data_IF_040275579689
#
_entry.id   IF_040275579689
#
_cell.length_a   1.000
_cell.length_b   1.000
_cell.length_c   1.000
_cell.angle_alpha   90.00
_cell.angle_beta   90.00
_cell.angle_gamma   90.00
#
_symmetry.space_group_name_H-M   'P 1'
#
loop_
_entity.id
_entity.type
_entity.pdbx_description
1 polymer ?
#
# COMPACT_ATOMS: atom_id res chain seq x y z
N UNK A 1 -11.11 36.51 15.55
CA UNK A 1 -12.10 35.24 14.34
C UNK A 1 -12.04 35.30 12.94
N UNK A 2 -11.03 35.45 12.48
CA UNK A 2 -10.66 35.22 10.82
C UNK A 2 -10.54 33.97 10.20
N UNK A 3 -11.03 32.80 10.37
CA UNK A 3 -10.07 31.45 10.02
C UNK A 3 -11.50 30.78 8.96
N UNK A 4 -13.05 31.02 9.47
CA UNK A 4 -13.55 30.19 8.96
C UNK A 4 -14.44 30.55 8.00
N UNK A 5 -14.55 31.88 7.19
CA UNK A 5 -15.02 32.02 5.86
C UNK A 5 -13.66 32.08 4.16
N UNK A 6 -12.58 31.40 4.88
CA UNK A 6 -11.56 31.66 3.87
C UNK A 6 -11.64 29.41 3.97
N UNK A 7 -12.02 29.43 4.63
CA UNK A 7 -11.94 27.30 4.25
C UNK A 7 -13.22 26.95 3.44
N UNK A 8 -14.26 27.96 3.53
CA UNK A 8 -15.42 27.65 2.70
C UNK A 8 -15.47 27.97 1.68
N UNK A 9 -14.87 28.85 1.30
CA UNK A 9 -14.80 29.54 -0.20
C UNK A 9 -13.39 28.73 -0.92
N UNK A 10 -12.53 28.05 -0.29
CA UNK A 10 -11.82 26.91 -0.74
C UNK A 10 -12.27 25.85 -1.11
N UNK A 11 -13.02 25.38 0.04
CA UNK A 11 -13.96 24.35 -0.53
C UNK A 11 -15.43 24.30 -1.43
N UNK A 12 -15.65 25.30 -1.38
CA UNK A 12 -16.67 25.39 -2.75
C UNK A 12 -15.68 25.97 -3.76
N UNK A 13 -14.46 26.73 -4.39
CA UNK A 13 -13.75 26.36 -4.85
C UNK A 13 -13.46 25.29 -5.91
N UNK A 14 -12.94 24.55 -4.83
CA UNK A 14 -13.11 22.89 -4.91
C UNK A 14 -13.82 21.91 -5.50
N UNK A 15 -15.10 22.20 -4.98
CA UNK A 15 -16.17 21.71 -5.49
C UNK A 15 -16.54 21.93 -7.02
N UNK A 16 -16.44 22.97 -7.28
CA UNK A 16 -16.49 23.85 -8.33
C UNK A 16 -15.54 22.87 -9.53
N UNK A 17 -14.76 22.95 -9.16
CA UNK A 17 -13.42 22.52 -9.83
C UNK A 17 -13.54 20.88 -10.37
N UNK A 18 -14.05 20.61 -9.15
CA UNK A 18 -15.02 18.69 -9.16
C UNK A 18 -16.04 19.14 -10.96
N UNK A 19 -16.71 19.48 -10.41
CA UNK A 19 -18.30 19.77 -11.37
C UNK A 19 -17.91 20.28 -12.48
N UNK A 20 -16.73 21.13 -12.57
CA UNK A 20 -16.02 21.46 -14.56
C UNK A 20 -15.25 20.12 -14.81
N UNK A 21 -14.47 19.45 -14.00
CA UNK A 21 -13.66 18.07 -14.91
C UNK A 21 -14.85 17.44 -14.99
N UNK A 22 -15.47 17.48 -14.31
CA UNK A 22 -16.68 16.29 -14.76
C UNK A 22 -17.57 16.69 -16.37
N UNK A 23 -17.94 17.98 -16.08
CA UNK A 23 -18.37 18.46 -17.57
C UNK A 23 -17.43 18.83 -18.42
N UNK A 24 -16.50 18.67 -18.39
CA UNK A 24 -15.27 18.91 -19.77
C UNK A 24 -14.87 17.11 -20.25
N UNK A 25 -15.94 16.13 -19.59
CA UNK A 25 -15.98 14.73 -19.96
C UNK A 25 -14.62 14.34 -20.65
N UNK A 26 -13.56 13.99 -19.95
CA UNK A 26 -12.33 13.19 -19.83
C UNK A 26 -11.96 12.93 -18.69
N UNK A 27 -12.06 12.71 -17.33
CA UNK A 27 -10.97 12.24 -16.36
C UNK A 27 -11.37 10.72 -16.75
N UNK A 28 -10.07 10.02 -17.28
CA UNK A 28 -9.66 9.03 -17.83
C UNK A 28 -9.70 8.72 -16.21
N UNK A 29 -10.07 8.07 -15.16
CA UNK A 29 -9.96 6.97 -13.93
C UNK A 29 -8.60 6.07 -13.88
N UNK A 30 -8.39 5.50 -15.05
CA UNK A 30 -7.28 4.59 -15.51
C UNK A 30 -6.03 5.69 -16.28
N UNK A 31 -6.00 7.14 -16.49
CA UNK A 31 -4.79 7.51 -17.37
C UNK A 31 -3.70 7.40 -16.36
N UNK A 32 -3.49 7.50 -15.38
CA UNK A 32 -1.91 7.29 -14.20
C UNK A 32 -1.94 6.69 -13.13
N UNK A 33 -2.11 5.02 -13.17
CA UNK A 33 -1.83 4.51 -11.93
C UNK A 33 -1.33 3.69 -10.94
N UNK A 34 -1.53 4.41 -9.60
CA UNK A 34 -0.42 3.69 -8.66
C UNK A 34 -0.80 2.14 -7.67
N UNK A 35 0.37 1.44 -8.06
CA UNK A 35 -0.23 0.58 -7.85
C UNK A 35 0.64 -0.17 -6.38
N UNK A 36 0.51 -0.83 -5.23
CA UNK A 36 1.12 -0.41 -4.07
C UNK A 36 1.26 -2.22 -3.39
N UNK A 37 2.32 -2.55 -3.37
CA UNK A 37 2.38 -3.46 -2.66
C UNK A 37 1.97 -3.61 -1.03
N UNK A 38 1.18 -3.79 -0.84
CA UNK A 38 0.44 -3.61 0.80
C UNK A 38 1.29 -4.01 1.92
N UNK A 39 1.56 -5.50 1.39
CA UNK A 39 2.64 -6.42 3.06
C UNK A 39 3.37 -5.43 2.79
N UNK A 40 4.62 -5.57 2.00
CA UNK A 40 6.31 -5.12 1.47
C UNK A 40 6.04 -3.96 2.36
N UNK A 41 5.14 -2.75 1.89
CA UNK A 41 5.39 -1.03 2.16
C UNK A 41 4.86 -1.39 3.40
N UNK A 42 4.06 -2.05 4.45
CA UNK A 42 3.52 -2.31 5.61
C UNK A 42 4.94 -2.73 6.49
N UNK A 43 5.24 -4.06 6.33
CA UNK A 43 6.77 -4.45 6.52
C UNK A 43 8.03 -3.52 6.37
N UNK A 44 8.00 -3.09 5.79
CA UNK A 44 9.28 -1.78 5.52
C UNK A 44 8.70 -0.69 6.52
N UNK A 45 8.06 -0.58 6.59
CA UNK A 45 7.35 0.69 7.53
C UNK A 45 7.55 0.08 9.14
N UNK A 46 7.35 -0.81 9.55
CA UNK A 46 6.89 -1.25 10.73
C UNK A 46 8.47 -1.72 11.10
N UNK A 47 9.15 -1.71 10.18
CA UNK A 47 10.71 -2.26 10.61
C UNK A 47 11.53 -1.41 11.09
N UNK A 48 11.15 0.06 10.70
CA UNK A 48 12.18 0.97 11.06
C UNK A 48 11.16 2.15 11.56
N UNK A 49 10.50 2.24 11.80
CA UNK A 49 9.71 2.85 12.68
C UNK A 49 9.30 2.69 13.92
N UNK A 50 9.57 3.55 14.89
CA UNK A 50 9.97 3.21 16.41
C UNK A 50 8.42 3.97 16.84
N UNK A 51 7.87 4.18 16.15
CA UNK A 51 6.73 5.86 16.66
C UNK A 51 5.42 5.11 17.55
N UNK A 52 5.51 5.58 18.58
CA UNK A 52 4.09 4.97 19.60
C UNK A 52 3.44 5.81 19.84
N UNK A 53 2.00 5.49 20.34
CA UNK A 53 0.84 6.21 20.36
C UNK A 53 1.39 6.95 22.10
N UNK A 54 0.41 7.16 22.56
CA UNK A 54 0.58 8.61 24.10
C UNK A 54 0.24 7.10 24.98
N UNK A 55 -0.14 5.57 24.53
CA UNK A 55 -0.36 4.75 25.93
C UNK A 55 1.27 3.88 25.74
N UNK A 56 2.15 4.13 25.16
CA UNK A 56 3.71 3.69 24.29
C UNK A 56 3.16 2.66 23.82
N UNK A 57 2.24 1.98 23.23
CA UNK A 57 2.03 1.16 22.08
C UNK A 57 2.79 1.72 20.67
N UNK A 58 3.42 0.32 19.95
CA UNK A 58 4.14 0.98 19.01
C UNK A 58 3.00 0.57 17.47
N UNK A 59 3.08 2.06 17.02
CA UNK A 59 2.14 2.07 16.04
C UNK A 59 2.74 2.40 14.62
N UNK A 60 4.25 1.98 14.36
CA UNK A 60 4.84 2.62 13.26
C UNK A 60 4.71 2.15 11.98
N UNK A 61 4.15 1.06 11.82
CA UNK A 61 3.43 -0.05 10.98
C UNK A 61 2.81 0.98 9.70
N UNK A 62 1.39 1.22 10.56
CA UNK A 62 0.42 2.12 10.25
C UNK A 62 0.70 3.94 9.94
N UNK A 63 1.72 4.23 11.25
CA UNK A 63 2.11 5.81 10.88
C UNK A 63 2.88 5.75 9.68
N UNK A 64 3.75 5.15 9.52
CA UNK A 64 4.86 4.89 8.33
C UNK A 64 4.54 4.54 7.21
N UNK A 65 3.23 3.52 6.89
CA UNK A 65 2.84 3.14 5.92
C UNK A 65 1.64 4.82 5.38
N UNK A 66 0.89 4.93 5.96
CA UNK A 66 0.40 6.09 5.47
C UNK A 66 1.01 7.19 5.14
N UNK A 67 1.78 7.45 6.00
CA UNK A 67 3.19 8.75 5.32
C UNK A 67 3.45 8.48 3.81
N UNK A 68 3.91 7.01 3.86
CA UNK A 68 4.71 6.61 2.74
C UNK A 68 3.57 6.87 1.71
N UNK A 69 2.35 6.38 1.84
CA UNK A 69 1.35 6.52 0.47
C UNK A 69 1.07 8.16 0.28
N UNK A 70 0.60 9.07 1.61
CA UNK A 70 0.60 10.04 1.22
C UNK A 70 1.81 10.68 0.86
N UNK A 71 2.68 10.68 0.68
CA UNK A 71 4.03 11.46 0.07
C UNK A 71 4.17 10.83 -1.52
N UNK A 72 3.91 9.39 -1.42
CA UNK A 72 4.09 9.01 -3.19
C UNK A 72 2.61 9.39 -3.72
N UNK A 73 1.41 9.33 -3.47
CA UNK A 73 0.35 10.44 -3.94
C UNK A 73 0.54 11.50 -4.36
N UNK A 74 1.27 12.26 -3.45
CA UNK A 74 1.57 13.89 -3.35
C UNK A 74 2.57 14.44 -4.72
N UNK A 75 3.43 13.13 -4.51
CA UNK A 75 4.81 12.99 -6.41
C UNK A 75 4.62 12.67 -7.47
N UNK A 76 3.40 11.12 -7.34
CA UNK A 76 3.20 11.21 -8.65
C UNK A 76 1.68 11.14 -9.11
N UNK A 77 0.68 11.98 -8.07
CA UNK A 77 -0.62 12.33 -8.00
C UNK A 77 -1.61 11.70 -9.64
N UNK A 78 -1.75 10.18 -8.76
CA UNK A 78 -2.20 9.19 -9.85
C UNK A 78 -3.79 9.96 -10.21
N UNK A 79 -4.64 9.33 -10.99
CA UNK A 79 -5.98 8.95 -11.20
C UNK A 79 -6.26 8.19 -10.66
N UNK A 80 -6.06 7.09 -10.07
CA UNK A 80 -5.88 5.83 -9.12
C UNK A 80 -5.23 5.05 -8.31
N UNK A 81 -5.49 4.82 -7.31
CA UNK A 81 -4.20 4.44 -6.06
C UNK A 81 -5.01 2.53 -5.90
N UNK A 82 -4.16 1.91 -6.15
CA UNK A 82 -4.97 0.14 -5.99
C UNK A 82 -3.51 0.00 -5.12
N UNK A 83 -4.17 -1.06 -4.16
CA UNK A 83 -3.51 -1.08 -3.02
C UNK A 83 -3.72 -2.59 -2.84
N UNK A 84 -2.90 -3.72 -3.34
CA UNK A 84 -2.62 -5.13 -3.47
C UNK A 84 -2.40 -6.12 -2.01
N UNK A 85 -2.26 -6.80 -1.83
CA UNK A 85 -2.39 -7.63 -0.35
C UNK A 85 -2.45 -9.02 -0.61
N UNK A 86 -1.26 -10.04 -0.07
CA UNK A 86 -1.46 -11.90 -0.24
C UNK A 86 -2.58 -11.87 -0.11
N UNK A 87 -3.50 -12.84 -1.12
CA UNK A 87 -4.41 -13.62 -0.77
C UNK A 87 -4.30 -14.78 -0.05
N UNK A 88 -5.44 -14.95 1.13
CA UNK A 88 -5.38 -16.47 1.53
C UNK A 88 -4.75 -17.73 0.65
N UNK A 89 -3.45 -18.09 1.60
CA UNK A 89 -3.14 -19.17 1.00
C UNK A 89 -2.35 -19.23 -0.76
N UNK A 90 -1.67 -17.74 -0.65
CA UNK A 90 -1.43 -17.14 -1.61
C UNK A 90 -0.14 -17.77 -2.36
N UNK A 91 1.01 -18.24 -1.35
CA UNK A 91 2.08 -19.44 -1.95
C UNK A 91 1.73 -20.33 -1.92
N UNK A 92 0.40 -21.07 -1.98
CA UNK A 92 0.09 -22.42 -1.24
C UNK A 92 0.23 -23.33 -3.02
N UNK A 93 -0.30 -22.55 -4.13
CA UNK A 93 -0.07 -23.11 -5.46
C UNK A 93 1.52 -23.36 -5.98
N UNK A 94 2.86 -22.30 -5.47
CA UNK A 94 3.85 -22.52 -5.77
C UNK A 94 4.51 -23.31 -4.76
N UNK A 95 4.63 -22.95 -3.58
CA UNK A 95 4.57 -24.52 -2.51
C UNK A 95 4.72 -26.36 -3.11
N UNK A 96 3.10 -26.37 -3.82
CA UNK A 96 2.85 -26.96 -4.23
C UNK A 96 3.78 -28.04 -5.21
N UNK A 97 4.50 -27.12 -6.32
CA UNK A 97 5.25 -27.37 -7.06
C UNK A 97 6.23 -27.24 -6.73
N UNK A 98 6.83 -26.62 -5.91
CA UNK A 98 8.21 -26.48 -5.11
C UNK A 98 8.41 -26.09 -3.75
N UNK A 99 8.19 -27.37 -3.17
CA UNK A 99 8.14 -27.27 -1.42
C UNK A 99 9.01 -26.76 -0.70
N UNK A 100 10.09 -26.26 -1.43
CA UNK A 100 11.32 -24.83 -0.62
C UNK A 100 10.84 -24.18 -0.84
N UNK A 101 10.27 -23.94 -1.47
CA UNK A 101 9.19 -22.19 -1.86
C UNK A 101 9.25 -21.14 -0.22
N UNK A 102 10.04 -20.00 -0.73
CA UNK A 102 9.98 -19.68 0.73
C UNK A 102 10.37 -20.36 2.19
N UNK A 103 10.53 -21.63 2.18
CA UNK A 103 11.26 -22.23 3.24
C UNK A 103 12.16 -21.63 4.59
N UNK A 104 13.13 -20.98 4.15
CA UNK A 104 14.45 -20.07 5.02
C UNK A 104 13.35 -18.91 4.67
N UNK A 105 12.65 -18.89 5.33
CA UNK A 105 11.44 -17.27 5.33
C UNK A 105 11.52 -17.64 7.51
N UNK A 106 11.63 -18.85 7.71
CA UNK A 106 11.27 -19.02 8.61
C UNK A 106 12.25 -18.74 9.82
N UNK A 107 13.04 -18.29 9.75
CA UNK A 107 13.73 -17.53 10.43
C UNK A 107 13.22 -16.64 11.57
N UNK A 108 12.96 -16.53 12.50
CA UNK A 108 12.22 -15.87 13.05
C UNK A 108 12.91 -14.33 13.28
N UNK A 109 13.67 -13.38 12.98
CA UNK A 109 14.47 -12.32 13.42
C UNK A 109 13.73 -11.03 13.86
N UNK A 110 13.51 -10.56 14.65
CA UNK A 110 13.10 -9.38 14.91
C UNK A 110 13.28 -8.48 14.20
N UNK A 111 12.11 -8.16 13.58
CA UNK A 111 11.84 -6.93 12.31
C UNK A 111 12.43 -5.76 13.00
N UNK A 112 11.51 -4.84 13.79
CA UNK A 112 12.61 -3.84 14.19
C UNK A 112 13.24 -4.12 15.67
N UNK A 113 13.97 -3.38 15.36
CA UNK A 113 15.31 -3.27 16.83
C UNK A 113 15.39 -1.87 16.99
N UNK A 114 14.43 -1.06 16.58
CA UNK A 114 14.29 0.04 17.58
C UNK A 114 13.20 -0.07 19.02
N UNK A 115 12.47 -0.63 18.44
CA UNK A 115 11.27 -0.69 19.95
C UNK A 115 11.86 -2.18 20.84
N UNK A 116 11.86 -1.62 21.81
CA UNK A 116 11.65 -2.95 23.01
C UNK A 116 10.60 -3.54 23.06
N UNK A 117 10.74 -4.49 22.74
CA UNK A 117 9.78 -5.65 22.72
C UNK A 117 9.32 -6.59 23.88
N UNK A 118 10.79 -6.16 24.91
CA UNK A 118 10.67 -7.05 25.87
C UNK A 118 11.12 -8.61 25.55
N UNK A 119 11.03 -9.43 26.35
CA UNK A 119 11.66 -10.73 26.54
C UNK A 119 10.96 -11.96 25.27
N UNK A 120 9.52 -11.55 25.35
CA UNK A 120 8.79 -12.75 24.46
C UNK A 120 8.44 -12.52 23.25
N UNK A 121 9.43 -13.26 22.19
CA UNK A 121 9.05 -13.16 20.49
C UNK A 121 7.49 -13.26 19.60
N UNK A 122 6.59 -13.39 20.71
CA UNK A 122 5.34 -13.13 20.25
C UNK A 122 4.81 -11.83 20.14
N UNK A 123 4.95 -10.52 21.04
CA UNK A 123 4.76 -9.08 20.95
C UNK A 123 5.18 -8.21 19.81
N UNK A 124 6.03 -8.88 19.30
CA UNK A 124 6.44 -8.15 17.78
C UNK A 124 5.50 -8.98 16.60
N UNK A 125 5.60 -9.93 16.98
CA UNK A 125 4.19 -10.27 15.77
C UNK A 125 3.11 -9.95 15.69
N UNK A 126 1.79 -9.97 17.27
CA UNK A 126 1.11 -9.72 17.71
C UNK A 126 0.78 -8.08 18.05
N UNK A 127 1.79 -7.33 17.83
CA UNK A 127 1.72 -5.78 17.41
C UNK A 127 1.85 -5.80 15.74
N UNK A 128 2.30 -6.86 15.08
CA UNK A 128 2.49 -6.32 13.75
C UNK A 128 1.02 -7.08 12.81
N UNK A 129 0.44 -7.64 13.45
CA UNK A 129 -0.71 -8.16 13.31
C UNK A 129 -2.04 -7.17 13.53
N UNK A 130 -2.30 -6.84 14.88
CA UNK A 130 -2.98 -6.28 15.01
C UNK A 130 -2.51 -4.62 14.18
N UNK A 131 -1.67 -4.10 13.96
CA UNK A 131 -1.33 -3.31 13.39
C UNK A 131 -1.88 -3.45 11.80
N UNK A 132 -1.61 -4.17 11.14
CA UNK A 132 -1.71 -4.78 9.95
C UNK A 132 -3.24 -4.43 10.04
N UNK A 133 -4.29 -5.59 10.76
CA UNK A 133 -5.78 -5.44 10.22
C UNK A 133 -6.19 -4.31 10.85
N UNK A 134 -5.95 -3.30 11.75
CA UNK A 134 -6.10 -1.51 11.60
C UNK A 134 -5.95 -0.86 10.69
N UNK A 135 -4.77 -1.45 9.65
CA UNK A 135 -4.54 -0.32 8.97
C UNK A 135 -5.72 -0.66 7.45
N UNK A 136 -5.70 -2.53 7.55
CA UNK A 136 -6.72 -2.67 6.41
C UNK A 136 -8.39 -2.21 6.62
N UNK A 137 -8.60 -1.92 7.72
CA UNK A 137 -10.01 -1.01 8.22
C UNK A 137 -9.91 0.31 7.89
N UNK A 138 -8.75 0.83 8.26
CA UNK A 138 -8.36 2.46 7.94
C UNK A 138 -8.33 2.85 6.21
N UNK A 139 -7.62 2.03 5.59
CA UNK A 139 -7.99 2.04 3.52
C UNK A 139 -9.15 1.68 3.11
N UNK A 140 -10.50 0.80 4.15
CA UNK A 140 -11.17 0.64 3.85
C UNK A 140 -12.59 2.17 3.28
N UNK A 141 -11.87 3.09 4.38
CA UNK A 141 -12.61 4.48 4.48
C UNK A 141 -12.00 5.45 3.35
N UNK A 142 -10.75 5.12 2.57
CA UNK A 142 -9.95 5.78 1.97
C UNK A 142 -10.50 5.75 0.30
N UNK A 143 -10.47 7.07 -0.22
CA UNK A 143 -11.08 6.42 -2.01
C UNK A 143 -9.78 5.82 -2.37
N UNK A 144 -9.58 4.95 -2.54
CA UNK A 144 -8.50 3.80 -3.17
C UNK A 144 -9.51 2.31 -3.17
N UNK A 145 -8.82 1.78 -4.47
CA UNK A 145 -9.05 0.46 -4.43
C UNK A 145 -7.73 -0.72 -3.43
N UNK A 146 -8.59 -1.41 -2.85
CA UNK A 146 -8.30 -2.84 -2.46
C UNK A 146 -8.40 -4.14 -3.22
N UNK A 147 -7.20 -4.85 -3.29
CA UNK A 147 -7.23 -5.84 -4.42
C UNK A 147 -6.35 -7.30 -3.21
N UNK A 148 -7.28 -8.48 -2.82
CA UNK A 148 -6.68 -9.28 -2.27
C UNK A 148 -7.52 -10.56 -3.00
N UNK A 149 -6.43 -11.49 -3.44
CA UNK A 149 -6.76 -12.98 -4.64
C UNK A 149 -6.77 -13.79 -3.92
N UNK A 150 -7.67 -14.85 -3.49
CA UNK A 150 -7.06 -16.30 -2.58
C UNK A 150 -6.65 -16.99 -3.37
N UNK A 151 -5.49 -17.46 -2.91
CA UNK A 151 -4.63 -18.70 -3.59
C UNK A 151 -3.50 -17.58 -4.74
N UNK A 152 -3.84 -16.92 -4.72
CA UNK A 152 -2.49 -15.77 -5.27
C UNK A 152 -1.75 -15.09 -4.57
N UNK A 153 -0.58 -14.47 -5.29
CA UNK A 153 0.20 -13.64 -4.06
C UNK A 153 0.39 -12.01 -4.43
N UNK A 154 0.85 -11.21 -3.96
CA UNK A 154 0.71 -9.63 -4.10
C UNK A 154 1.18 -9.66 -6.08
N UNK A 155 2.37 -10.36 -5.78
CA UNK A 155 3.40 -10.21 -7.09
C UNK A 155 2.46 -10.73 -8.41
N UNK A 156 1.68 -11.37 -8.63
CA UNK A 156 1.46 -12.24 -9.45
C UNK A 156 0.07 -11.36 -9.80
N UNK A 157 -0.85 -10.65 -9.02
CA UNK A 157 -1.99 -9.96 -9.07
C UNK A 157 -1.59 -8.20 -9.52
N UNK A 158 -0.12 -8.25 -8.83
CA UNK A 158 0.22 -6.70 -9.38
C UNK A 158 0.50 -6.41 -10.85
N UNK A 159 1.35 -8.49 -11.07
CA UNK A 159 1.74 -8.67 -13.13
C UNK A 159 0.47 -8.34 -13.76
N UNK A 160 -0.61 -8.91 -13.34
CA UNK A 160 -1.72 -8.73 -14.13
C UNK A 160 -2.31 -7.93 -14.38
N UNK A 161 -2.88 -6.72 -13.37
CA UNK A 161 -2.92 -5.59 -13.30
C UNK A 161 -2.42 -4.82 -14.23
N UNK A 162 -0.98 -5.11 -14.29
CA UNK A 162 -0.13 -3.97 -15.02
C UNK A 162 0.29 -4.40 -16.16
N UNK A 163 0.12 -5.08 -16.65
CA UNK A 163 0.19 -5.83 -18.25
C UNK A 163 -0.94 -6.22 -18.77
N UNK A 164 -1.90 -6.99 -18.16
CA UNK A 164 -3.50 -7.16 -19.27
C UNK A 164 -4.49 -6.32 -18.77
N UNK A 165 -4.79 -6.36 -17.50
CA UNK A 165 -6.30 -5.71 -17.08
C UNK A 165 -6.00 -4.24 -17.31
N UNK A 166 -4.96 -3.29 -17.48
CA UNK A 166 -4.72 -1.75 -17.47
C UNK A 166 -3.50 -1.17 -18.45
N UNK A 167 -3.87 -2.49 -19.71
CA UNK A 167 -2.57 -2.45 -20.40
C UNK A 167 -2.55 -0.97 -21.43
N UNK A 168 -3.55 0.30 -21.40
CA UNK A 168 -3.45 1.37 -21.83
C UNK A 168 -3.56 2.51 -20.79
N UNK A 169 -2.40 1.89 -19.58
CA UNK A 169 -2.59 2.71 -18.50
C UNK A 169 -1.32 3.32 -18.25
N UNK A 170 -0.64 4.45 -17.70
CA UNK A 170 0.62 4.37 -17.31
C UNK A 170 0.43 4.02 -15.85
N UNK A 171 1.22 3.19 -15.45
CA UNK A 171 1.59 2.44 -13.92
C UNK A 171 2.53 2.65 -13.14
N UNK A 172 2.46 3.04 -11.91
CA UNK A 172 3.64 3.35 -11.25
C UNK A 172 3.39 1.59 -10.74
N UNK A 173 4.31 1.45 -9.82
CA UNK A 173 4.86 0.18 -8.97
C UNK A 173 5.58 0.36 -7.95
N UNK A 174 5.03 0.14 -6.61
CA UNK A 174 5.39 0.72 -5.88
C UNK A 174 5.54 -0.37 -4.51
N UNK A 175 7.07 -0.77 -5.06
CA UNK A 175 7.43 -1.84 -3.86
C UNK A 175 9.11 -1.95 -4.04
N UNK A 176 9.31 -2.59 -2.79
CA UNK A 176 11.19 -2.87 -3.13
C UNK A 176 11.36 -4.05 -3.24
N UNK A 177 10.72 -4.73 -3.75
CA UNK A 177 11.35 -6.17 -4.25
C UNK A 177 11.55 -6.17 -5.88
N UNK A 178 12.71 -6.53 -5.97
CA UNK A 178 13.00 -6.11 -7.43
C UNK A 178 13.16 -7.01 -9.03
N UNK A 179 11.95 -7.91 -8.22
CA UNK A 179 11.34 -9.24 -9.26
C UNK A 179 10.89 -7.97 -10.21
N UNK A 180 9.57 -6.77 -9.64
CA UNK A 180 9.13 -6.02 -10.47
C UNK A 180 10.03 -5.15 -11.41
N UNK A 181 11.08 -4.85 -11.53
CA UNK A 181 11.97 -4.46 -12.35
C UNK A 181 11.50 -5.23 -13.71
N UNK A 182 11.75 -6.26 -13.74
CA UNK A 182 11.34 -7.37 -15.08
C UNK A 182 9.99 -7.01 -15.91
N UNK A 183 9.21 -6.20 -15.02
CA UNK A 183 7.63 -5.81 -15.46
C UNK A 183 7.91 -4.20 -16.43
N UNK A 184 8.99 -3.45 -15.79
CA UNK A 184 9.29 -2.24 -16.58
C UNK A 184 9.11 -2.00 -17.93
N UNK A 185 8.64 -1.03 -18.77
CA UNK A 185 8.25 -0.51 -19.84
C UNK A 185 8.25 0.35 -20.32
N UNK A 186 8.04 1.16 -21.53
CA UNK A 186 7.62 2.39 -21.78
C UNK A 186 6.09 3.18 -20.92
N UNK A 187 5.33 2.01 -20.07
CA UNK A 187 4.34 2.65 -19.74
C UNK A 187 4.66 2.57 -17.95
N UNK A 188 5.06 1.16 -17.40
CA UNK A 188 5.17 0.80 -16.38
C UNK A 188 6.82 1.01 -15.83
N UNK A 189 6.54 1.66 -14.76
CA UNK A 189 7.81 1.86 -13.94
C UNK A 189 7.68 1.77 -12.54
N UNK A 190 9.10 1.47 -11.85
CA UNK A 190 8.94 0.91 -10.54
C UNK A 190 9.49 2.49 -9.03
N UNK A 191 8.77 2.78 -8.09
CA UNK A 191 8.88 3.65 -7.06
C UNK A 191 9.73 2.95 -5.89
#
# INVERSE_FOLDING_TARGET
MKSKKGLNEKFISFLDNIDDSEKTGKLNLNDKVLIIDGLNTFIRSFSVNPAVNDDGVHIGGIAGFLKSIRYTLSVIKPTRCIIVFDGKDGSKRRRKIYPQYKAQRKVKKRLNRNVDWGTAPSNEEESMKLQLGRLVEYLEYLPLTLVSVDGVEADDVMAYISKQFLSDSKIVLMSTDKDFLQLVDDRISVW
#
